data_IF_675724047297
#
_entry.id   IF_675724047297
#
_cell.length_a   1.000
_cell.length_b   1.000
_cell.length_c   1.000
_cell.angle_alpha   90.00
_cell.angle_beta   90.00
_cell.angle_gamma   90.00
#
_symmetry.space_group_name_H-M   'P 1'
#
loop_
_entity.id
_entity.type
_entity.pdbx_description
1 polymer ?
#
# COMPACT_ATOMS: atom_id res chain seq x y z
N UNK A 1 -15.49 4.87 28.37
CA UNK A 1 -15.34 5.47 27.50
C UNK A 1 -13.82 5.46 26.75
N UNK A 2 -13.70 4.96 25.74
CA UNK A 2 -12.66 4.64 25.41
C UNK A 2 -12.80 6.19 24.06
N UNK A 3 -10.76 6.31 23.90
CA UNK A 3 -11.13 7.31 22.56
C UNK A 3 -11.18 6.23 21.58
N UNK A 4 -11.18 7.12 20.53
CA UNK A 4 -11.18 6.52 19.08
C UNK A 4 -9.63 6.49 18.78
N UNK A 5 -9.45 4.89 18.36
CA UNK A 5 -7.89 5.24 17.79
C UNK A 5 -7.89 5.88 16.68
N UNK A 6 -6.14 6.70 17.00
CA UNK A 6 -6.23 7.74 15.44
C UNK A 6 -5.91 6.62 14.30
N UNK A 7 -6.31 7.06 13.12
CA UNK A 7 -6.09 6.61 12.20
C UNK A 7 -6.19 7.70 11.00
N UNK A 8 -5.67 7.56 10.06
CA UNK A 8 -5.17 8.07 8.67
C UNK A 8 -6.34 8.72 7.97
N UNK A 9 -6.89 9.86 7.82
CA UNK A 9 -7.77 10.71 7.10
C UNK A 9 -7.87 10.70 6.11
N UNK A 10 -6.74 10.51 5.21
CA UNK A 10 -6.73 10.44 3.89
C UNK A 10 -6.16 9.28 3.09
N UNK A 11 -6.27 8.14 3.63
CA UNK A 11 -6.01 6.95 3.38
C UNK A 11 -6.41 6.22 2.53
N UNK A 12 -7.86 5.98 2.78
CA UNK A 12 -9.02 5.51 1.57
C UNK A 12 -8.65 6.11 0.00
N UNK A 13 -8.05 7.82 0.38
CA UNK A 13 -8.46 8.34 -0.41
C UNK A 13 -7.25 7.99 -1.54
N UNK A 14 -5.93 8.17 -0.93
CA UNK A 14 -4.60 7.52 -1.28
C UNK A 14 -4.63 6.63 -2.10
N UNK A 15 -5.38 5.25 -1.78
CA UNK A 15 -5.34 3.79 -2.20
C UNK A 15 -6.42 3.79 -3.30
N UNK A 16 -7.18 4.66 -3.73
CA UNK A 16 -7.60 4.96 -4.35
C UNK A 16 -7.05 6.18 -5.84
N UNK A 17 -6.13 6.90 -5.20
CA UNK A 17 -5.35 7.56 -6.31
C UNK A 17 -4.19 6.59 -7.29
N UNK A 18 -3.62 5.41 -5.89
CA UNK A 18 -2.45 4.80 -6.54
C UNK A 18 -3.34 3.68 -7.64
N UNK A 19 -4.20 3.28 -7.17
CA UNK A 19 -4.69 2.91 -8.52
C UNK A 19 -5.42 3.33 -9.50
N UNK A 20 -5.94 4.67 -9.51
CA UNK A 20 -6.60 5.19 -10.78
C UNK A 20 -5.00 5.37 -11.68
N UNK A 21 -3.84 6.14 -11.01
CA UNK A 21 -2.72 6.32 -11.66
C UNK A 21 -1.94 5.45 -12.20
N UNK A 22 -2.40 4.03 -11.67
CA UNK A 22 -1.97 3.09 -12.28
C UNK A 22 -2.41 2.46 -13.20
N UNK A 23 -3.82 3.12 -13.42
CA UNK A 23 -4.39 2.89 -14.92
C UNK A 23 -4.91 1.09 -14.28
N UNK A 24 -5.72 0.67 -13.45
CA UNK A 24 -5.97 -0.76 -12.65
C UNK A 24 -7.44 -0.66 -12.35
N UNK A 25 -8.25 -1.34 -12.80
CA UNK A 25 -9.47 -1.68 -11.92
C UNK A 25 -9.01 -2.05 -10.51
N UNK A 26 -10.49 -2.16 -9.96
CA UNK A 26 -10.13 -2.72 -8.34
C UNK A 26 -9.73 -4.21 -8.61
N UNK A 27 -10.05 -5.49 -9.70
CA UNK A 27 -9.74 -6.76 -9.85
C UNK A 27 -8.38 -6.50 -9.85
N UNK A 28 -8.11 -6.00 -10.87
CA UNK A 28 -6.88 -6.36 -11.49
C UNK A 28 -5.77 -5.43 -9.96
N UNK A 29 -5.74 -4.43 -9.32
CA UNK A 29 -5.75 -3.70 -8.29
C UNK A 29 -5.26 -5.08 -7.23
N UNK A 30 -6.18 -5.90 -6.71
CA UNK A 30 -6.25 -7.05 -6.01
C UNK A 30 -5.03 -7.87 -6.47
N UNK A 31 -5.22 -8.30 -7.51
CA UNK A 31 -4.28 -9.18 -8.28
C UNK A 31 -3.17 -8.71 -8.22
N UNK A 32 -2.45 -6.75 -8.57
CA UNK A 32 -1.43 -6.60 -8.19
C UNK A 32 -0.79 -6.45 -6.93
N UNK A 33 -1.87 -6.39 -6.09
CA UNK A 33 -0.79 -6.60 -4.62
C UNK A 33 -0.52 -7.88 -4.32
N UNK A 34 -0.69 -9.20 -5.08
CA UNK A 34 -0.71 -10.29 -4.57
C UNK A 34 -1.44 -10.84 -3.62
N UNK A 35 -2.85 -10.01 -3.24
CA UNK A 35 -3.10 -10.48 -1.95
C UNK A 35 -4.50 -11.49 -2.52
N UNK A 36 -4.36 -12.38 -3.88
CA UNK A 36 -5.60 -13.00 -3.65
C UNK A 36 -5.59 -13.84 -2.73
N UNK A 37 -5.24 -14.71 -2.38
CA UNK A 37 -5.32 -15.29 -1.12
C UNK A 37 -5.67 -14.92 0.45
N UNK A 38 -5.10 -13.63 0.60
CA UNK A 38 -5.47 -12.88 2.32
C UNK A 38 -6.60 -11.81 1.92
N UNK A 39 -7.10 -11.93 0.97
CA UNK A 39 -8.18 -10.39 0.93
C UNK A 39 -9.01 -10.70 -0.17
N UNK A 40 -10.72 -10.83 -0.19
CA UNK A 40 -11.57 -10.90 -1.33
C UNK A 40 -11.54 -9.57 -1.90
N UNK A 41 -11.07 -9.60 -3.35
CA UNK A 41 -11.22 -8.50 -4.44
C UNK A 41 -12.11 -7.47 -3.92
N UNK A 42 -13.63 -7.84 -2.68
CA UNK A 42 -14.34 -6.94 -3.04
C UNK A 42 -13.61 -6.23 -1.68
N UNK A 43 -12.96 -6.31 -1.33
CA UNK A 43 -12.58 -5.29 0.15
C UNK A 43 -11.38 -4.27 -0.64
N UNK A 44 -11.10 -4.06 -1.84
CA UNK A 44 -10.70 -3.01 -2.71
C UNK A 44 -11.70 -1.70 -2.37
N UNK A 45 -12.84 -2.08 -2.41
CA UNK A 45 -13.70 -0.85 -2.79
C UNK A 45 -13.97 -0.16 -1.22
N UNK A 46 -13.89 -1.62 -0.29
CA UNK A 46 -14.16 -0.97 1.07
C UNK A 46 -13.33 -0.08 1.53
N UNK A 47 -11.51 -0.61 1.37
CA UNK A 47 -10.42 0.56 1.42
C UNK A 47 -10.46 1.77 0.70
N UNK A 48 -11.19 1.72 -0.62
CA UNK A 48 -11.25 3.27 -1.00
C UNK A 48 -12.28 3.68 -0.92
N UNK A 49 -13.46 3.60 -0.05
CA UNK A 49 -14.39 3.91 0.62
C UNK A 49 -14.18 4.67 1.94
N UNK A 50 -13.41 4.14 2.53
CA UNK A 50 -12.84 3.96 3.72
C UNK A 50 -13.84 3.69 4.67
N UNK A 51 -14.43 2.66 4.63
CA UNK A 51 -15.37 1.80 4.98
C UNK A 51 -14.70 0.60 5.91
N UNK A 52 -13.55 0.34 5.02
CA UNK A 52 -12.12 -0.94 6.46
C UNK A 52 -10.95 0.00 5.67
N UNK A 53 -10.18 -0.60 6.98
CA UNK A 53 -8.72 0.39 6.97
C UNK A 53 -8.28 -1.14 6.31
N UNK A 54 -7.20 -1.06 5.51
CA UNK A 54 -6.16 -2.05 5.10
C UNK A 54 -5.48 -2.67 6.41
N UNK A 55 -4.97 -3.85 6.45
CA UNK A 55 -3.94 -4.94 7.00
C UNK A 55 -2.76 -3.90 6.95
N UNK A 56 -1.69 -3.82 7.92
CA UNK A 56 -0.24 -3.16 7.75
C UNK A 56 0.47 -4.34 6.36
N UNK A 57 -0.10 -5.37 6.22
CA UNK A 57 0.57 -6.40 5.03
C UNK A 57 0.06 -5.58 3.91
N UNK A 58 -0.91 -5.28 3.72
CA UNK A 58 -1.67 -4.87 2.66
C UNK A 58 -1.41 -3.34 2.43
N UNK A 59 -1.35 -2.44 3.44
CA UNK A 59 -0.30 -1.68 2.94
C UNK A 59 0.61 -1.58 2.36
N UNK A 60 1.37 -2.48 3.36
CA UNK A 60 2.93 -2.54 2.46
C UNK A 60 2.85 -3.03 1.38
N UNK A 61 2.27 -3.88 1.08
CA UNK A 61 2.05 -4.19 -0.62
C UNK A 61 1.83 -3.04 -1.76
N UNK A 62 0.35 -1.57 -1.09
CA UNK A 62 0.39 -1.12 -1.75
C UNK A 62 1.36 -0.04 -1.89
N UNK A 63 2.00 0.42 -0.99
CA UNK A 63 3.25 1.11 -0.90
C UNK A 63 3.95 0.52 -2.06
N UNK A 64 4.42 -0.78 -2.16
CA UNK A 64 5.59 -1.62 -2.75
C UNK A 64 4.75 -1.53 -4.28
N UNK A 65 3.74 -1.71 -4.87
CA UNK A 65 2.69 -1.43 -5.92
C UNK A 65 3.13 -0.28 -6.41
N UNK A 66 2.94 0.95 -5.24
CA UNK A 66 3.21 2.37 -6.39
C UNK A 66 4.40 2.59 -6.15
N UNK A 67 5.40 2.18 -5.32
CA UNK A 67 6.81 2.61 -5.66
C UNK A 67 7.16 3.71 -4.54
N UNK A 68 6.18 4.06 -3.35
CA UNK A 68 6.26 4.75 -2.22
C UNK A 68 6.68 4.30 -0.84
N UNK A 69 7.09 4.82 0.14
CA UNK A 69 7.14 4.72 1.37
C UNK A 69 5.69 4.61 2.41
N UNK A 70 5.56 3.47 3.01
CA UNK A 70 4.49 3.46 3.23
C UNK A 70 3.70 4.97 4.39
N UNK A 71 4.95 5.36 5.02
CA UNK A 71 4.59 6.67 5.25
C UNK A 71 3.64 7.92 4.36
N UNK A 72 4.26 7.71 2.85
CA UNK A 72 3.18 9.06 2.13
C UNK A 72 1.77 8.27 2.51
N UNK A 73 1.47 6.78 2.86
CA UNK A 73 0.20 6.22 2.42
C UNK A 73 -0.34 6.78 4.26
N UNK A 74 0.26 7.06 4.96
CA UNK A 74 -0.45 7.21 6.75
C UNK A 74 -0.35 8.75 6.72
N UNK A 75 0.93 9.22 6.57
CA UNK A 75 1.25 10.68 7.14
C UNK A 75 -0.11 12.04 6.77
N UNK A 76 -1.02 11.78 7.09
CA UNK A 76 -2.27 12.63 6.25
C UNK A 76 -1.22 13.68 6.03
N UNK A 77 0.04 14.05 6.29
CA UNK A 77 0.39 15.91 5.78
C UNK A 77 1.04 15.65 4.85
N UNK A 78 1.78 14.44 4.45
CA UNK A 78 2.07 14.09 3.03
C UNK A 78 1.36 13.46 1.36
N UNK A 79 1.44 14.37 0.97
CA UNK A 79 0.62 13.99 -0.75
C UNK A 79 1.72 12.50 -1.26
N UNK A 80 0.54 11.98 -1.71
CA UNK A 80 1.59 10.92 -2.99
C UNK A 80 2.52 11.97 -3.82
N UNK A 81 3.01 11.60 -4.54
CA UNK A 81 4.12 11.92 -5.66
C UNK A 81 2.64 12.20 -7.10
N UNK A 82 3.20 13.42 -7.69
CA UNK A 82 2.34 13.20 -8.84
C UNK A 82 2.32 12.54 -9.69
N UNK A 83 3.57 11.96 -9.61
CA UNK A 83 3.60 10.79 -10.75
C UNK A 83 4.47 9.61 -9.85
N UNK A 84 3.78 8.54 -10.06
CA UNK A 84 3.92 7.36 -9.10
C UNK A 84 5.44 6.46 -9.89
N UNK A 85 6.20 6.67 -8.87
CA UNK A 85 7.28 5.65 -9.62
C UNK A 85 6.92 4.19 -10.17
N UNK A 86 5.28 3.70 -9.49
CA UNK A 86 5.37 2.13 -9.85
C UNK A 86 6.43 1.41 -9.23
N UNK A 87 5.80 -0.01 -9.33
CA UNK A 87 6.50 -0.93 -8.86
C UNK A 87 8.48 -0.82 -9.05
N UNK A 88 9.08 -0.61 -7.79
CA UNK A 88 10.42 -1.06 -7.81
C UNK A 88 11.15 -2.41 -8.47
N UNK A 89 11.66 -1.93 -9.15
CA UNK A 89 12.37 -3.08 -9.71
C UNK A 89 12.71 -4.74 -8.57
N UNK A 90 12.40 -5.76 -8.84
CA UNK A 90 12.90 -6.38 -7.72
C UNK A 90 14.07 -6.85 -7.14
N UNK A 91 15.06 -6.28 -8.13
CA UNK A 91 16.79 -6.55 -7.89
C UNK A 91 16.90 -5.48 -7.10
N UNK A 92 16.68 -4.08 -7.25
CA UNK A 92 16.78 -2.98 -6.37
C UNK A 92 16.28 -2.99 -4.99
N UNK A 93 15.05 -3.20 -4.43
CA UNK A 93 14.55 -3.57 -3.56
C UNK A 93 14.87 -4.59 -2.90
N UNK A 94 15.09 -5.82 -4.17
CA UNK A 94 15.62 -7.02 -2.38
C UNK A 94 16.95 -6.55 -2.18
N UNK A 95 18.29 -5.99 -3.31
CA UNK A 95 19.73 -5.80 -2.37
C UNK A 95 19.54 -5.11 -1.48
N UNK A 96 18.58 -3.82 -1.13
CA UNK A 96 18.38 -3.27 0.64
C UNK A 96 18.03 -4.28 1.23
N UNK A 97 17.38 -4.68 1.04
CA UNK A 97 16.73 -5.70 2.22
C UNK A 97 17.43 -7.58 2.18
N UNK A 98 18.24 -7.92 0.84
CA UNK A 98 18.34 -8.84 1.72
C UNK A 98 19.99 -8.87 2.22
N UNK A 99 20.34 -7.59 2.07
CA UNK A 99 21.67 -6.84 2.77
C UNK A 99 21.82 -7.34 4.53
N UNK A 100 20.61 -6.55 4.82
CA UNK A 100 20.19 -6.26 6.35
C UNK A 100 19.97 -7.87 6.65
N UNK A 101 19.03 -8.66 6.09
CA UNK A 101 18.77 -9.89 6.55
C UNK A 101 20.04 -10.63 6.50
N UNK A 102 20.57 -11.03 5.72
CA UNK A 102 22.16 -11.24 5.85
C UNK A 102 22.61 -11.12 7.35
N UNK A 103 22.77 -9.64 7.58
CA UNK A 103 23.54 -9.17 8.50
C UNK A 103 22.90 -9.80 9.44
N UNK A 104 21.29 -9.38 9.66
CA UNK A 104 20.91 -10.50 11.38
C UNK A 104 20.83 -11.91 11.09
N UNK A 105 21.35 -12.35 10.06
CA UNK A 105 20.94 -13.78 10.04
C UNK A 105 22.35 -14.70 10.99
N UNK A 106 23.40 -13.80 11.14
CA UNK A 106 24.73 -13.90 11.26
C UNK A 106 24.77 -13.99 13.04
#
# INVERSE_FOLDING_TARGET
>A
MGYARPKPERLAEKLGQIRIALGLSQTEMHRRLGAEEMIAYTQISKYESGRREPSLMILLQYARVAGVHMEALVDDDLDLPKKLPGPVKYGEINRAYVSRSRNKKR
#
